data_IF_630269469323
#
_entry.id   IF_630269469323
#
_cell.length_a   1.000
_cell.length_b   1.000
_cell.length_c   1.000
_cell.angle_alpha   90.00
_cell.angle_beta   90.00
_cell.angle_gamma   90.00
#
_symmetry.space_group_name_H-M   'P 1'
#
loop_
_entity.id
_entity.type
_entity.pdbx_description
1 polymer ?
#
# COMPACT_ATOMS: atom_id res chain seq x y z
N UNK A 1 -23.27 8.07 -17.48
CA UNK A 1 -22.42 8.69 -18.05
C UNK A 1 -21.97 7.54 -19.40
N UNK A 2 -21.97 7.88 -20.19
CA UNK A 2 -20.98 7.16 -21.57
C UNK A 2 -19.89 6.95 -21.33
N UNK A 3 -19.14 5.56 -22.39
CA UNK A 3 -18.33 5.27 -22.36
C UNK A 3 -17.12 5.36 -21.88
N UNK A 4 -16.98 6.88 -22.74
CA UNK A 4 -15.88 7.76 -22.60
C UNK A 4 -15.22 8.17 -21.53
N UNK A 5 -16.57 8.91 -20.92
CA UNK A 5 -16.74 9.31 -19.75
C UNK A 5 -16.32 7.89 -18.69
N UNK A 6 -17.08 6.69 -18.41
CA UNK A 6 -16.44 5.99 -17.77
C UNK A 6 -14.49 5.56 -17.70
N UNK A 7 -14.25 5.40 -19.05
CA UNK A 7 -12.92 5.15 -19.09
C UNK A 7 -11.98 6.61 -18.75
N UNK A 8 -12.92 7.84 -18.91
CA UNK A 8 -11.94 9.12 -18.34
C UNK A 8 -11.54 8.72 -16.98
N UNK A 9 -12.85 8.19 -16.17
CA UNK A 9 -12.57 8.09 -14.48
C UNK A 9 -11.60 6.84 -13.94
N UNK A 10 -12.03 5.92 -15.07
CA UNK A 10 -11.09 4.74 -14.52
C UNK A 10 -9.47 4.83 -14.55
N UNK A 11 -9.47 5.78 -16.08
CA UNK A 11 -7.83 6.06 -16.03
C UNK A 11 -7.42 7.03 -15.06
N UNK A 12 -8.08 8.11 -14.57
CA UNK A 12 -7.70 8.91 -13.51
C UNK A 12 -7.71 8.10 -12.25
N UNK A 13 -8.47 7.12 -11.86
CA UNK A 13 -8.17 6.44 -10.62
C UNK A 13 -6.95 5.59 -11.01
N UNK A 14 -6.83 5.10 -11.95
CA UNK A 14 -5.30 4.08 -11.35
C UNK A 14 -4.47 5.16 -11.85
N UNK A 15 -4.41 6.16 -12.24
CA UNK A 15 -3.33 7.02 -12.45
C UNK A 15 -2.97 7.60 -10.72
N UNK A 16 -4.10 7.61 -9.79
CA UNK A 16 -4.47 8.32 -8.50
C UNK A 16 -3.57 7.20 -7.81
N UNK A 17 -4.42 5.92 -7.87
CA UNK A 17 -3.98 5.03 -7.43
C UNK A 17 -2.44 4.02 -7.42
N UNK A 18 -1.83 4.30 -8.51
CA UNK A 18 -0.71 4.28 -9.20
C UNK A 18 0.69 4.82 -7.78
N UNK A 19 0.18 5.96 -8.37
CA UNK A 19 0.74 7.18 -7.45
C UNK A 19 0.73 6.92 -6.06
N UNK A 20 0.03 6.82 -5.46
CA UNK A 20 -0.60 6.79 -3.97
C UNK A 20 0.42 5.58 -3.71
N UNK A 21 0.46 4.02 -4.31
CA UNK A 21 0.90 2.99 -3.95
C UNK A 21 2.67 3.63 -4.19
N UNK A 22 2.98 4.06 -5.03
CA UNK A 22 4.18 4.57 -5.51
C UNK A 22 4.82 5.21 -4.26
N UNK A 23 4.13 6.25 -3.81
CA UNK A 23 4.47 6.88 -2.65
C UNK A 23 4.40 6.34 -1.01
N UNK A 24 3.33 5.06 -0.72
CA UNK A 24 3.06 4.43 0.54
C UNK A 24 4.73 3.78 -0.11
N UNK A 25 4.75 3.04 -0.92
CA UNK A 25 5.64 1.85 -1.13
C UNK A 25 7.00 2.29 -0.93
N UNK A 26 7.17 3.48 -0.92
CA UNK A 26 8.96 4.35 -0.86
C UNK A 26 8.69 5.04 0.89
N UNK A 27 7.69 5.31 1.17
CA UNK A 27 7.72 5.48 2.75
C UNK A 27 7.59 4.00 3.45
N UNK A 28 7.19 2.58 3.15
CA UNK A 28 7.41 1.83 3.84
C UNK A 28 8.96 1.44 3.19
N UNK A 29 9.35 1.43 2.02
CA UNK A 29 10.50 1.36 2.11
C UNK A 29 12.06 1.88 3.05
N UNK A 30 11.90 3.35 3.01
CA UNK A 30 12.02 4.20 3.94
C UNK A 30 12.55 3.85 5.75
N UNK A 31 11.01 3.31 5.84
CA UNK A 31 10.69 3.12 7.35
C UNK A 31 11.52 1.43 7.68
N UNK A 32 10.94 0.47 6.57
CA UNK A 32 12.40 -0.74 6.59
C UNK A 32 13.58 -0.66 6.78
N UNK A 33 14.12 0.62 5.85
CA UNK A 33 15.37 1.04 6.31
C UNK A 33 15.57 1.25 7.36
N UNK A 34 14.69 2.45 7.90
CA UNK A 34 15.50 2.89 9.16
C UNK A 34 15.17 1.88 10.65
N UNK A 35 13.94 0.76 10.78
CA UNK A 35 14.03 -0.48 11.59
C UNK A 35 15.45 -1.25 10.97
N UNK A 36 15.96 -1.27 10.17
CA UNK A 36 16.94 -2.19 9.87
C UNK A 36 18.09 -1.43 10.51
N UNK A 37 18.53 -0.25 10.48
CA UNK A 37 20.11 0.09 10.58
C UNK A 37 19.44 0.77 12.45
N UNK A 38 18.31 1.00 12.93
CA UNK A 38 18.63 1.40 14.58
C UNK A 38 17.64 0.16 15.06
N UNK A 39 17.61 -0.83 15.63
CA UNK A 39 17.06 -1.17 16.85
C UNK A 39 15.95 -0.73 17.60
N UNK A 40 16.99 0.80 18.10
CA UNK A 40 16.14 1.46 19.64
C UNK A 40 15.36 2.30 18.83
N UNK A 41 14.59 2.41 17.70
CA UNK A 41 13.35 3.50 17.01
C UNK A 41 12.04 3.15 17.34
N UNK A 42 11.79 1.66 18.03
CA UNK A 42 10.54 1.57 18.70
C UNK A 42 10.02 1.45 20.12
N UNK A 43 9.74 2.34 20.66
CA UNK A 43 9.28 2.12 22.31
C UNK A 43 8.56 1.10 21.91
N UNK A 44 8.84 0.35 23.40
CA UNK A 44 8.52 -1.06 24.06
C UNK A 44 6.80 -0.64 24.72
N UNK A 45 5.73 -0.98 24.10
CA UNK A 45 4.65 -1.01 24.35
C UNK A 45 4.35 -2.47 25.50
N UNK A 46 4.47 -1.70 26.89
CA UNK A 46 4.63 -3.12 27.46
C UNK A 46 3.17 -3.91 28.04
N UNK A 47 2.23 -3.47 27.18
CA UNK A 47 0.60 -3.80 27.50
C UNK A 47 0.51 -4.72 26.42
N UNK A 48 1.29 -4.79 25.42
CA UNK A 48 0.96 -5.32 24.38
C UNK A 48 1.55 -6.54 23.93
N UNK A 49 0.81 -7.61 23.86
CA UNK A 49 1.34 -9.02 23.90
C UNK A 49 2.39 -9.90 22.02
N UNK A 50 1.86 -8.59 21.19
CA UNK A 50 2.42 -9.12 20.17
C UNK A 50 4.21 -8.71 20.11
N UNK A 51 4.87 -9.82 20.24
CA UNK A 51 6.16 -9.24 20.13
C UNK A 51 7.02 -9.58 18.69
N UNK A 52 7.06 -8.59 17.96
CA UNK A 52 7.88 -8.65 16.80
C UNK A 52 9.06 -8.21 16.80
N UNK A 53 10.06 -8.74 16.12
CA UNK A 53 11.30 -8.40 16.38
C UNK A 53 11.86 -7.01 15.58
N UNK A 54 12.11 -6.01 15.27
CA UNK A 54 12.27 -4.66 15.07
C UNK A 54 12.88 -5.10 13.68
N UNK A 55 14.09 -5.86 13.76
CA UNK A 55 15.13 -6.33 12.21
C UNK A 55 14.06 -6.79 11.49
N UNK A 56 13.16 -7.68 12.09
CA UNK A 56 12.77 -8.45 11.13
C UNK A 56 11.30 -8.16 10.60
N UNK A 57 10.93 -6.78 11.05
CA UNK A 57 9.39 -6.32 11.01
C UNK A 57 10.17 -5.22 9.53
N UNK A 58 11.47 -4.88 9.72
CA UNK A 58 12.01 -4.19 8.95
C UNK A 58 12.31 -4.57 7.40
N UNK A 59 12.71 -5.52 7.67
CA UNK A 59 12.36 -6.49 6.15
C UNK A 59 11.09 -6.85 5.72
N UNK A 60 10.20 -6.88 6.07
CA UNK A 60 8.69 -6.91 6.28
C UNK A 60 7.98 -5.84 5.63
N UNK A 61 8.85 -4.49 5.79
CA UNK A 61 8.64 -3.76 5.42
C UNK A 61 8.65 -3.13 4.30
N UNK A 62 10.72 -3.24 4.18
CA UNK A 62 11.29 -2.69 3.18
C UNK A 62 11.08 -3.71 1.90
N UNK A 63 10.60 -5.18 2.10
CA UNK A 63 10.28 -5.87 0.79
C UNK A 63 9.34 -5.10 0.62
N UNK A 64 7.94 -5.31 0.95
CA UNK A 64 6.29 -4.96 1.01
C UNK A 64 6.83 -3.33 0.17
N UNK A 65 7.74 -2.53 0.70
CA UNK A 65 7.68 -1.07 0.06
C UNK A 65 8.29 -1.19 -1.26
N UNK A 66 8.97 -2.03 -1.50
CA UNK A 66 9.31 -2.50 -2.63
C UNK A 66 8.49 -2.83 -4.02
N UNK A 67 7.89 -4.30 -3.20
CA UNK A 67 6.45 -4.48 -4.26
C UNK A 67 5.37 -3.40 -4.29
N UNK A 68 5.27 -2.97 -3.43
CA UNK A 68 4.02 -1.80 -3.67
C UNK A 68 4.20 -0.74 -4.64
N UNK A 69 5.67 0.19 -4.38
CA UNK A 69 6.16 0.67 -5.35
C UNK A 69 6.37 0.11 -6.63
N UNK A 70 6.85 -1.35 -7.04
CA UNK A 70 6.92 -1.68 -8.09
C UNK A 70 5.32 -2.07 -9.00
N UNK A 71 4.63 -2.42 -8.26
CA UNK A 71 3.78 -2.61 -8.43
C UNK A 71 2.86 -1.31 -8.45
N UNK A 72 2.64 -0.39 -8.19
CA UNK A 72 2.04 1.05 -8.61
C UNK A 72 2.66 1.45 -9.64
N UNK A 73 3.84 1.14 -10.58
CA UNK A 73 4.67 1.50 -11.82
C UNK A 73 3.82 0.93 -12.61
N UNK A 74 3.56 -0.11 -12.75
CA UNK A 74 2.86 -1.19 -13.43
C UNK A 74 1.32 -1.07 -13.14
N UNK A 75 0.35 -0.48 -12.50
CA UNK A 75 -0.94 0.51 -12.84
C UNK A 75 -0.67 1.23 -13.67
N UNK A 76 0.41 1.97 -13.47
CA UNK A 76 0.76 3.86 -14.07
C UNK A 76 0.72 3.58 -15.66
N UNK A 77 1.45 2.34 -15.86
CA UNK A 77 1.22 2.19 -17.28
C UNK A 77 0.41 0.75 -17.73
N UNK A 78 -0.38 0.60 -17.06
CA UNK A 78 -2.44 0.51 -17.51
C UNK A 78 -2.08 -0.92 -17.66
N UNK A 79 -1.37 -1.85 -16.86
CA UNK A 79 -0.96 -3.42 -17.02
C UNK A 79 -2.20 -4.08 -15.91
N UNK A 80 -3.13 -4.84 -16.59
CA UNK A 80 -4.48 -5.11 -16.20
C UNK A 80 -4.10 -6.05 -14.99
N UNK A 81 -3.18 -6.52 -14.66
CA UNK A 81 -2.76 -7.65 -13.70
C UNK A 81 -2.73 -6.61 -12.81
N UNK A 82 -1.78 -5.95 -12.57
CA UNK A 82 -1.54 -4.92 -11.71
C UNK A 82 -2.11 -4.71 -10.86
N UNK A 83 -3.69 -4.14 -11.32
CA UNK A 83 -4.46 -3.47 -10.19
C UNK A 83 -5.12 -4.42 -9.27
N UNK A 84 -5.27 -6.17 -9.68
CA UNK A 84 -5.34 -7.16 -8.95
C UNK A 84 -4.10 -7.32 -7.76
N UNK A 85 -3.15 -6.86 -8.33
CA UNK A 85 -2.26 -7.35 -7.69
C UNK A 85 -2.13 -5.82 -6.45
N UNK A 86 -2.34 -5.08 -6.97
CA UNK A 86 -1.97 -3.52 -6.22
C UNK A 86 -3.10 -3.85 -5.20
N UNK A 87 -4.33 -4.24 -5.57
CA UNK A 87 -5.17 -4.31 -4.22
C UNK A 87 -5.24 -5.84 -3.50
N UNK A 88 -4.05 -6.77 -3.67
CA UNK A 88 -3.68 -7.77 -2.97
C UNK A 88 -2.67 -6.77 -1.83
N UNK A 89 -1.80 -6.59 -2.54
CA UNK A 89 -0.60 -5.73 -1.90
C UNK A 89 -1.23 -4.94 -1.06
N UNK A 90 -2.14 -4.00 -1.32
CA UNK A 90 -2.72 -2.94 -0.40
C UNK A 90 -3.23 -3.37 0.95
N UNK A 91 -4.07 -4.44 0.56
CA UNK A 91 -4.85 -5.38 1.81
C UNK A 91 -3.67 -6.10 2.99
N UNK A 92 -2.52 -6.46 2.35
CA UNK A 92 -1.40 -6.87 2.78
C UNK A 92 -0.65 -5.93 4.02
N UNK A 93 -0.92 -4.52 3.26
CA UNK A 93 -0.06 -3.44 3.24
C UNK A 93 -0.95 -3.02 4.89
N UNK A 94 -2.18 -2.63 4.71
CA UNK A 94 -3.02 -2.48 5.80
C UNK A 94 -3.09 -3.22 7.07
N UNK A 95 -3.02 -4.83 6.91
CA UNK A 95 -3.38 -5.57 8.19
C UNK A 95 -1.63 -5.56 8.17
N UNK A 96 -0.79 -5.00 7.70
CA UNK A 96 0.87 -5.43 8.48
C UNK A 96 0.81 -3.86 8.84
N UNK A 97 -0.06 -2.60 8.79
CA UNK A 97 -0.05 -1.24 9.63
C UNK A 97 -0.98 -1.32 10.70
N UNK A 98 -1.89 -2.38 10.15
CA UNK A 98 -2.79 -2.62 11.94
C UNK A 98 -2.29 -3.63 12.84
N UNK A 99 -1.34 -3.95 12.60
CA UNK A 99 -0.40 -4.75 13.75
C UNK A 99 0.28 -3.67 14.33
N UNK A 100 1.09 -2.66 14.03
CA UNK A 100 1.75 -1.57 14.32
C UNK A 100 1.36 -0.77 14.53
N UNK A 101 -0.17 -0.16 14.47
CA UNK A 101 -1.44 0.50 15.04
C UNK A 101 -0.36 1.12 16.73
N UNK A 102 -0.63 0.05 17.76
CA UNK A 102 -0.21 0.58 18.95
C UNK A 102 1.46 1.23 19.61
N UNK A 103 2.23 1.06 18.25
CA UNK A 103 3.54 2.13 18.37
C UNK A 103 3.54 3.01 17.56
N UNK A 104 2.88 2.99 16.70
CA UNK A 104 2.78 4.67 15.59
C UNK A 104 1.29 4.32 14.80
N UNK A 105 0.86 5.26 15.91
CA UNK A 105 -0.57 5.59 15.46
C UNK A 105 -1.29 6.25 14.40
N UNK A 106 -0.27 7.37 14.36
CA UNK A 106 -0.64 8.51 13.37
C UNK A 106 -0.28 7.79 12.19
N UNK A 107 0.98 7.37 11.81
CA UNK A 107 1.50 6.79 11.03
C UNK A 107 0.37 5.61 10.24
N UNK A 108 0.62 4.63 11.02
CA UNK A 108 -0.12 3.39 10.94
C UNK A 108 -1.70 4.09 10.24
N UNK A 109 -2.29 5.02 11.00
CA UNK A 109 -3.35 5.14 10.31
C UNK A 109 -3.50 6.05 8.90
N UNK A 110 -2.69 6.67 8.41
CA UNK A 110 -2.09 7.39 7.32
C UNK A 110 -2.07 6.21 6.30
N UNK A 111 -1.25 5.46 6.87
CA UNK A 111 -0.77 4.10 5.40
C UNK A 111 -2.41 3.59 5.55
N UNK A 112 -2.68 3.14 6.38
CA UNK A 112 -4.57 2.37 6.18
C UNK A 112 -5.33 3.28 5.38
N UNK A 113 -5.03 4.53 5.54
CA UNK A 113 -6.07 5.59 5.00
C UNK A 113 -5.94 5.51 3.52
N UNK A 114 -4.36 5.43 2.99
CA UNK A 114 -3.72 5.59 1.57
C UNK A 114 -4.25 4.07 0.95
N UNK A 115 -4.01 3.09 1.85
CA UNK A 115 -4.69 1.95 1.43
C UNK A 115 -5.65 1.85 0.92
N UNK A 116 -6.72 1.82 1.71
CA UNK A 116 -8.36 1.33 1.60
C UNK A 116 -8.45 2.48 0.39
N UNK A 117 -7.75 3.99 0.33
CA UNK A 117 -8.12 4.54 -0.81
C UNK A 117 -7.40 3.75 -2.43
N UNK A 118 -6.50 3.18 -1.96
CA UNK A 118 -6.19 2.41 -3.06
C UNK A 118 -7.03 1.29 -3.77
N UNK A 119 -7.29 0.05 -2.91
CA UNK A 119 -8.07 -0.65 -2.62
C UNK A 119 -9.29 -0.04 -3.36
N UNK A 120 -10.35 0.98 -3.30
CA UNK A 120 -10.98 1.51 -3.62
C UNK A 120 -10.71 2.04 -4.89
N UNK A 121 -9.99 2.55 -5.56
CA UNK A 121 -9.65 3.01 -6.68
C UNK A 121 -9.47 1.87 -7.67
N UNK A 122 -8.52 1.10 -7.33
CA UNK A 122 -7.93 -0.07 -8.12
C UNK A 122 -9.61 -0.95 -8.58
N UNK A 123 -10.37 -1.17 -7.65
CA UNK A 123 -11.59 -2.13 -7.56
C UNK A 123 -12.29 -1.26 -8.88
N UNK A 124 -12.76 -0.02 -8.85
CA UNK A 124 -13.15 0.93 -9.67
C UNK A 124 -12.54 0.31 -11.15
N UNK A 125 -11.53 0.86 -11.39
CA UNK A 125 -10.61 0.63 -13.16
C UNK A 125 -10.55 -0.82 -13.13
N UNK A 126 -10.18 -1.72 -11.94
CA UNK A 126 -10.51 -3.13 -12.89
C UNK A 126 -11.98 -3.23 -12.74
N UNK A 127 -13.03 -3.28 -12.13
CA UNK A 127 -14.37 -3.44 -12.85
C UNK A 127 -14.57 -2.66 -13.92
N UNK A 128 -14.34 -1.64 -14.28
CA UNK A 128 -14.21 -1.15 -15.82
C UNK A 128 -14.06 -1.77 -16.91
N UNK A 129 -12.40 -2.12 -16.49
CA UNK A 129 -11.69 -2.84 -17.68
C UNK A 129 -11.96 -4.32 -17.61
N UNK A 130 -12.83 -4.97 -16.90
CA UNK A 130 -13.54 -6.09 -16.65
C UNK A 130 -14.72 -5.85 -17.47
N UNK A 131 -15.23 -4.84 -17.79
CA UNK A 131 -17.04 -4.18 -17.91
C UNK A 131 -16.27 -4.04 -19.38
N UNK A 132 -15.23 -3.78 -20.26
CA UNK A 132 -14.88 -3.26 -21.75
C UNK A 132 -14.19 -3.88 -22.69
N UNK A 133 -13.77 -5.33 -21.13
CA UNK A 133 -12.81 -6.28 -22.20
C UNK A 133 -14.29 -7.24 -22.87
#
# INVERSE_FOLDING_TARGET
MDENGRLAWATAGAVIAGSLMITVGLFQLFEGIAAIARDELFVSVTDYTFAIDTTGWGWIHLVLGVLVALVGVFVLAGRSWAYGAGIGLAIVSALNQFLFLPYYPLWALLIIAFDVFVIWALAVVLAEVNATA
#
